data_IF_992084487584
#
_entry.id   IF_992084487584
#
_cell.length_a   1.000
_cell.length_b   1.000
_cell.length_c   1.000
_cell.angle_alpha   90.00
_cell.angle_beta   90.00
_cell.angle_gamma   90.00
#
_symmetry.space_group_name_H-M   'P 1'
#
loop_
_entity.id
_entity.type
_entity.pdbx_description
1 polymer ?
#
# COMPACT_ATOMS: atom_id res chain seq x y z
N UNK A 1 -6.71 5.12 4.40
CA UNK A 1 -6.53 5.61 3.24
C UNK A 1 -8.10 6.77 4.00
N UNK A 2 -8.74 6.81 5.36
CA UNK A 2 -9.46 7.68 5.86
C UNK A 2 -8.52 9.14 5.76
N UNK A 3 -9.26 10.43 5.51
CA UNK A 3 -9.17 11.85 5.75
C UNK A 3 -7.29 11.97 4.47
N UNK A 4 -6.91 10.86 4.07
CA UNK A 4 -5.90 11.12 3.46
C UNK A 4 -6.41 12.14 2.23
N UNK A 5 -4.99 13.09 1.86
CA UNK A 5 -5.15 14.02 0.66
C UNK A 5 -4.25 13.56 -0.36
N UNK A 6 -3.64 12.26 -0.33
CA UNK A 6 -3.22 12.64 -1.66
C UNK A 6 -2.95 10.76 -1.69
N UNK A 7 -3.15 10.49 -3.01
CA UNK A 7 -2.89 8.67 -3.91
C UNK A 7 -2.04 8.04 -3.41
N UNK A 8 -2.22 7.06 -2.63
CA UNK A 8 -0.44 6.01 -2.35
C UNK A 8 -0.66 5.48 -3.06
N UNK A 9 0.74 4.65 -3.01
CA UNK A 9 0.91 3.06 -2.91
C UNK A 9 1.31 2.36 -2.40
N UNK A 10 0.45 0.90 -1.58
CA UNK A 10 0.64 0.42 -0.22
C UNK A 10 1.57 -0.75 -0.64
N UNK A 11 3.08 -0.75 0.17
CA UNK A 11 3.75 -2.59 -0.27
C UNK A 11 2.85 -3.06 1.12
N UNK A 12 2.98 -4.28 0.72
CA UNK A 12 2.40 -5.11 1.90
C UNK A 12 3.90 -6.06 1.73
N UNK A 13 4.12 -6.65 3.77
CA UNK A 13 5.36 -7.29 3.71
C UNK A 13 4.97 -8.12 4.63
N UNK A 14 5.87 -8.89 4.20
CA UNK A 14 5.90 -10.28 5.13
C UNK A 14 7.49 -11.12 4.91
N UNK A 15 8.31 -11.07 6.79
CA UNK A 15 9.09 -11.98 6.36
C UNK A 15 10.46 -11.17 6.09
N UNK A 16 10.67 -9.86 5.86
CA UNK A 16 11.52 -8.93 4.82
C UNK A 16 10.89 -9.38 3.70
N UNK A 17 9.69 -9.63 2.83
CA UNK A 17 9.76 -9.56 1.85
C UNK A 17 8.36 -8.97 1.30
N UNK A 18 8.38 -8.54 -0.07
CA UNK A 18 6.95 -7.71 -0.60
C UNK A 18 6.29 -8.87 -1.12
N UNK A 19 5.21 -9.12 -0.03
CA UNK A 19 3.90 -10.05 -0.62
C UNK A 19 3.20 -9.61 -1.66
N UNK A 20 3.03 -8.33 -1.86
CA UNK A 20 2.00 -7.71 -2.92
C UNK A 20 1.90 -6.13 -2.91
N UNK A 21 1.06 -5.39 -3.86
CA UNK A 21 1.20 -4.12 -3.95
C UNK A 21 -0.12 -3.38 -4.24
N UNK A 22 -0.78 -2.38 -3.53
CA UNK A 22 -2.23 -1.53 -4.05
C UNK A 22 -2.03 -0.77 -4.71
N UNK A 23 -1.53 -0.43 -5.95
CA UNK A 23 -0.93 1.01 -6.41
C UNK A 23 -2.02 2.10 -6.30
N UNK A 24 -1.70 3.15 -6.49
CA UNK A 24 -2.47 4.51 -7.05
C UNK A 24 -3.70 4.52 -6.50
N UNK A 25 -3.94 3.96 -5.03
CA UNK A 25 -5.51 3.76 -4.37
C UNK A 25 -5.76 5.55 -4.22
N UNK A 26 -7.13 5.56 -4.34
CA UNK A 26 -7.69 6.84 -5.01
C UNK A 26 -8.13 8.01 -3.18
N UNK A 27 -7.27 9.24 -3.17
CA UNK A 27 -8.37 9.89 -2.62
C UNK A 27 -9.51 9.42 -2.14
N UNK A 28 -10.36 9.13 -0.71
CA UNK A 28 -11.73 9.36 -0.83
C UNK A 28 -12.31 9.91 -1.13
N UNK A 29 -13.51 9.93 -1.83
CA UNK A 29 -14.33 10.93 -2.14
C UNK A 29 -16.01 11.50 -1.17
N UNK A 30 -15.57 10.66 0.14
CA UNK A 30 -16.62 10.37 0.99
C UNK A 30 -16.01 10.86 2.51
N UNK A 31 -16.71 11.64 3.01
CA UNK A 31 -16.49 11.54 4.39
C UNK A 31 -17.34 10.73 5.10
N UNK A 32 -17.95 9.94 4.73
CA UNK A 32 -18.43 8.63 5.14
C UNK A 32 -18.48 7.22 5.38
N UNK A 33 -17.58 6.99 6.76
CA UNK A 33 -16.95 5.91 7.06
C UNK A 33 -17.43 4.53 6.26
N UNK A 34 -18.59 4.56 6.06
CA UNK A 34 -19.08 3.20 5.70
C UNK A 34 -18.92 2.96 3.81
N UNK A 35 -18.62 4.21 3.47
CA UNK A 35 -18.11 4.20 1.88
C UNK A 35 -17.08 4.45 2.13
N UNK A 36 -16.00 4.10 2.71
CA UNK A 36 -14.42 4.32 2.45
C UNK A 36 -14.37 3.02 1.84
N UNK A 37 -13.45 3.04 0.74
CA UNK A 37 -12.94 1.60 0.28
C UNK A 37 -12.11 1.19 1.69
N UNK A 38 -11.71 -0.54 1.43
CA UNK A 38 -10.68 -0.93 1.97
C UNK A 38 -9.43 -1.62 1.33
N UNK A 39 -8.29 -1.81 1.88
CA UNK A 39 -7.18 -2.33 1.03
C UNK A 39 -7.30 -3.17 2.05
N UNK A 40 -6.97 -4.67 1.03
CA UNK A 40 -6.27 -5.64 2.18
C UNK A 40 -5.11 -6.10 1.70
N UNK A 41 -4.43 -6.66 2.28
CA UNK A 41 -3.09 -7.56 1.77
C UNK A 41 -3.38 -8.59 1.37
N UNK A 42 -2.95 -9.47 0.18
CA UNK A 42 -3.16 -10.65 -0.24
C UNK A 42 -3.07 -12.28 0.74
N UNK A 43 -2.71 -11.42 1.77
CA UNK A 43 -2.25 -13.08 3.33
C UNK A 43 -1.48 -12.04 4.32
N UNK A 44 -1.57 -12.74 5.65
CA UNK A 44 -1.48 -12.09 6.92
C UNK A 44 -0.03 -11.84 6.36
N UNK A 45 0.55 -10.81 6.72
CA UNK A 45 1.48 -9.65 6.45
C UNK A 45 2.02 -9.21 8.35
N UNK A 46 3.13 -8.41 8.40
CA UNK A 46 4.19 -8.00 9.56
C UNK A 46 3.52 -6.29 9.72
N UNK A 47 4.20 -6.14 8.26
CA UNK A 47 4.16 -4.29 7.99
C UNK A 47 3.79 -3.88 6.60
N UNK A 48 3.64 -2.80 6.69
CA UNK A 48 2.92 -2.30 5.19
C UNK A 48 3.88 -0.99 5.29
N UNK A 49 4.35 -0.85 4.36
CA UNK A 49 4.90 0.51 3.49
C UNK A 49 3.92 1.36 2.73
N UNK A 50 4.08 2.65 3.32
CA UNK A 50 3.06 4.01 2.43
C UNK A 50 4.01 4.61 1.33
N UNK A 51 3.83 4.53 0.60
CA UNK A 51 4.38 5.68 -0.37
C UNK A 51 3.46 6.63 -1.48
N UNK A 52 3.92 7.92 -2.14
CA UNK A 52 3.64 8.69 -3.01
C UNK A 52 3.07 7.91 -4.53
N UNK A 53 1.98 7.77 -4.71
CA UNK A 53 0.96 6.99 -6.33
C UNK A 53 2.29 6.52 -6.90
N UNK A 54 2.26 6.23 -7.26
CA UNK A 54 3.23 5.30 -8.56
C UNK A 54 4.76 5.30 -8.43
N UNK A 55 4.78 4.96 -7.12
CA UNK A 55 6.46 5.01 -6.83
C UNK A 55 6.57 3.33 -7.22
N UNK A 56 5.88 2.12 -7.05
CA UNK A 56 5.86 1.08 -6.95
C UNK A 56 6.18 0.61 -8.63
N UNK A 57 5.64 1.36 -9.59
CA UNK A 57 6.09 1.67 -10.92
C UNK A 57 7.53 2.24 -11.11
N UNK A 58 7.66 3.50 -10.42
CA UNK A 58 8.83 4.02 -10.06
C UNK A 58 9.89 3.42 -10.31
N UNK A 59 10.11 2.72 -9.20
CA UNK A 59 11.25 1.96 -8.52
C UNK A 59 11.21 0.35 -9.13
N UNK A 60 9.99 -0.05 -9.80
CA UNK A 60 10.39 -1.02 -10.31
C UNK A 60 9.76 -2.14 -9.23
N UNK A 61 9.17 -2.20 -8.06
CA UNK A 61 8.94 -2.96 -6.84
C UNK A 61 8.36 -4.19 -7.20
N UNK A 62 8.73 -5.15 -6.84
CA UNK A 62 7.79 -6.37 -7.46
C UNK A 62 7.69 -7.59 -5.97
N UNK A 63 6.79 -8.25 -5.92
CA UNK A 63 6.41 -9.10 -5.02
C UNK A 63 7.79 -10.12 -4.87
N UNK A 64 8.10 -10.37 -3.80
CA UNK A 64 9.54 -11.46 -3.86
C UNK A 64 10.89 -10.02 -3.24
N UNK A 65 10.18 -9.23 -3.92
CA UNK A 65 11.89 -8.22 -3.63
C UNK A 65 12.08 -7.97 -1.81
N UNK A 66 12.91 -8.31 -1.71
CA UNK A 66 13.90 -7.98 -0.50
C UNK A 66 13.74 -6.42 0.13
N UNK A 67 13.06 -6.44 1.85
CA UNK A 67 13.02 -5.74 2.69
C UNK A 67 13.65 -5.14 3.65
N UNK A 68 14.52 -4.43 4.25
CA UNK A 68 15.31 -4.13 5.19
C UNK A 68 14.86 -2.71 5.80
N UNK A 69 14.29 -2.90 7.35
CA UNK A 69 14.47 -2.01 8.35
C UNK A 69 15.24 -1.58 9.28
N UNK A 70 15.97 -0.29 9.07
CA UNK A 70 17.70 -0.27 9.88
C UNK A 70 16.87 0.99 10.93
#
# INVERSE_FOLDING_TARGET
>A
MKDMAYPLDIIWIADGKVLGTSENTPVPQSNNILNLPTYSPPQAIDSALELNAGSVKKFGIQVGDPVTLK
#
